data_IF_106060587757
#
_entry.id   IF_106060587757
#
_cell.length_a   1.000
_cell.length_b   1.000
_cell.length_c   1.000
_cell.angle_alpha   90.00
_cell.angle_beta   90.00
_cell.angle_gamma   90.00
#
_symmetry.space_group_name_H-M   'P 1'
#
loop_
_entity.id
_entity.type
_entity.pdbx_description
1 polymer ?
#
# COMPACT_ATOMS: atom_id res chain seq x y z
N UNK A 1 -1.31 -7.08 -11.69
CA UNK A 1 -2.48 -7.14 -12.90
C UNK A 1 -3.01 -8.48 -12.88
N UNK A 2 -1.84 -9.50 -12.87
CA UNK A 2 -2.71 -11.30 -12.81
C UNK A 2 -4.17 -11.03 -12.25
N UNK A 3 -4.29 -10.89 -10.84
CA UNK A 3 -5.48 -10.49 -10.00
C UNK A 3 -6.64 -9.73 -10.22
N UNK A 4 -6.30 -8.82 -11.01
CA UNK A 4 -7.55 -7.86 -11.49
C UNK A 4 -8.00 -7.96 -13.02
N UNK A 5 -7.24 -9.15 -13.48
CA UNK A 5 -7.72 -9.80 -14.88
C UNK A 5 -8.73 -11.08 -14.61
N UNK A 6 -8.07 -11.55 -13.20
CA UNK A 6 -9.34 -12.55 -13.12
C UNK A 6 -10.42 -12.90 -11.96
N UNK A 7 -10.13 -11.48 -11.10
CA UNK A 7 -11.59 -11.04 -10.15
C UNK A 7 -12.36 -10.44 -11.32
N UNK A 8 -13.63 -11.22 -10.85
CA UNK A 8 -15.05 -10.62 -11.14
C UNK A 8 -15.20 -9.18 -11.21
N UNK A 9 -15.88 -9.04 -11.98
CA UNK A 9 -15.92 -7.58 -12.60
C UNK A 9 -16.71 -6.48 -11.41
N UNK A 10 -17.60 -7.16 -10.98
CA UNK A 10 -17.97 -6.53 -9.52
C UNK A 10 -16.90 -6.82 -7.73
N UNK A 11 -15.91 -7.50 -8.55
CA UNK A 11 -15.04 -7.44 -6.99
C UNK A 11 -13.65 -7.37 -7.24
N UNK A 12 -13.37 -6.11 -8.23
CA UNK A 12 -12.00 -5.72 -9.05
C UNK A 12 -11.16 -4.83 -7.66
N UNK A 13 -12.04 -4.18 -7.22
CA UNK A 13 -11.33 -3.05 -5.95
C UNK A 13 -11.48 -4.01 -4.75
N UNK A 14 -12.22 -4.70 -4.28
CA UNK A 14 -11.73 -5.54 -3.37
C UNK A 14 -10.67 -6.45 -3.15
N UNK A 15 -10.59 -7.19 -4.63
CA UNK A 15 -9.62 -8.11 -4.48
C UNK A 15 -7.70 -7.30 -4.45
N UNK A 16 -7.82 -6.23 -5.82
CA UNK A 16 -6.92 -5.28 -5.61
C UNK A 16 -6.55 -4.72 -3.89
N UNK A 17 -7.79 -4.56 -3.25
CA UNK A 17 -7.05 -4.26 -1.31
C UNK A 17 -7.10 -4.64 -0.76
N UNK A 18 -7.59 -6.33 -0.79
CA UNK A 18 -7.13 -7.35 -0.09
C UNK A 18 -5.53 -7.50 -0.21
N UNK A 19 -4.89 -7.64 -1.72
CA UNK A 19 -3.88 -7.37 -2.48
C UNK A 19 -2.73 -6.60 -1.62
N UNK A 20 -3.19 -5.38 -2.03
CA UNK A 20 -2.61 -4.40 -1.46
C UNK A 20 -2.46 -4.50 0.15
N UNK A 21 -3.60 -4.40 1.14
CA UNK A 21 -3.41 -5.07 2.54
C UNK A 21 -2.48 -6.11 2.75
N UNK A 22 -2.24 -7.27 2.07
CA UNK A 22 -1.49 -8.37 2.38
C UNK A 22 0.08 -7.96 2.31
N UNK A 23 0.28 -7.03 0.93
CA UNK A 23 1.72 -6.61 0.52
C UNK A 23 2.15 -5.55 1.96
N UNK A 24 1.39 -4.57 2.54
CA UNK A 24 1.54 -3.71 3.84
C UNK A 24 1.72 -4.78 5.57
N UNK A 25 0.97 -5.42 4.90
CA UNK A 25 1.00 -6.70 6.75
C UNK A 25 2.42 -6.94 6.41
N UNK A 26 2.80 -7.87 5.24
CA UNK A 26 4.14 -7.80 4.57
C UNK A 26 5.38 -7.36 4.70
N UNK A 27 5.20 -6.09 4.25
CA UNK A 27 6.11 -4.69 4.59
C UNK A 27 5.90 -4.07 6.03
N UNK A 28 5.41 -4.59 6.90
CA UNK A 28 5.34 -3.95 8.34
C UNK A 28 5.90 -4.89 9.11
N UNK A 29 5.11 -6.56 8.97
CA UNK A 29 5.94 -7.55 9.46
C UNK A 29 7.41 -8.19 9.38
N UNK A 30 7.49 -7.70 8.16
CA UNK A 30 8.82 -8.24 7.81
C UNK A 30 10.26 -7.80 8.08
N UNK A 31 10.65 -6.45 8.21
CA UNK A 31 11.76 -5.82 9.28
C UNK A 31 11.35 -6.07 10.38
N UNK A 32 10.34 -5.92 11.08
CA UNK A 32 10.24 -6.57 12.70
C UNK A 32 10.53 -8.15 13.17
N UNK A 33 9.87 -9.01 12.39
CA UNK A 33 10.64 -10.83 12.61
C UNK A 33 12.01 -10.52 12.31
N UNK A 34 12.75 -9.91 10.95
CA UNK A 34 13.81 -9.74 10.46
C UNK A 34 14.66 -8.72 11.47
N UNK A 35 14.29 -7.96 11.84
CA UNK A 35 14.91 -7.02 13.16
C UNK A 35 15.79 -7.93 14.19
N UNK A 36 14.32 -8.81 14.58
CA UNK A 36 14.01 -9.70 15.85
C UNK A 36 15.11 -10.82 15.90
N UNK A 37 14.82 -11.67 14.69
CA UNK A 37 15.34 -12.55 13.93
C UNK A 37 17.26 -12.83 14.29
N UNK A 38 17.31 -11.47 13.57
CA UNK A 38 19.19 -10.75 13.09
C UNK A 38 20.09 -10.46 15.19
N UNK A 39 18.75 -10.11 15.71
CA UNK A 39 19.22 -9.55 17.28
C UNK A 39 19.42 -11.28 17.80
N UNK A 40 18.86 -12.16 17.55
CA UNK A 40 18.53 -13.12 18.47
C UNK A 40 19.62 -14.42 18.23
N UNK A 41 19.47 -14.33 16.55
CA UNK A 41 20.40 -15.48 16.06
C UNK A 41 21.13 -15.32 14.91
N UNK A 42 21.42 -14.10 14.35
CA UNK A 42 22.65 -13.54 13.41
C UNK A 42 21.85 -13.08 12.25
N UNK A 43 22.78 -12.34 11.49
CA UNK A 43 21.95 -11.76 9.96
C UNK A 43 21.99 -13.15 9.08
N UNK A 44 22.43 -13.97 8.69
CA UNK A 44 22.58 -15.20 8.41
C UNK A 44 21.01 -16.27 8.45
N UNK A 45 20.60 -15.89 9.80
CA UNK A 45 19.46 -17.25 9.90
C UNK A 45 18.79 -15.97 9.53
N UNK A 46 18.26 -15.19 9.14
CA UNK A 46 17.30 -14.37 8.30
C UNK A 46 17.17 -14.55 6.93
N UNK A 47 18.20 -14.78 6.35
CA UNK A 47 18.12 -15.81 4.92
C UNK A 47 17.62 -16.85 4.67
N UNK A 48 17.97 -17.62 5.99
CA UNK A 48 17.46 -19.31 5.74
C UNK A 48 15.56 -18.89 5.96
N UNK A 49 15.57 -18.14 6.61
CA UNK A 49 13.81 -17.82 7.73
C UNK A 49 13.00 -17.67 6.06
N UNK A 50 13.82 -16.48 5.03
CA UNK A 50 12.44 -16.06 4.34
C UNK A 50 13.05 -17.04 2.90
N UNK A 51 13.87 -17.53 2.64
CA UNK A 51 14.13 -18.86 1.81
C UNK A 51 12.99 -20.02 2.15
N UNK A 52 12.56 -20.10 3.36
CA UNK A 52 11.65 -20.82 3.34
C UNK A 52 10.60 -20.43 3.26
N UNK A 53 9.94 -19.44 3.62
CA UNK A 53 8.41 -18.42 3.22
C UNK A 53 8.80 -18.72 2.16
N UNK A 54 9.43 -17.97 1.93
CA UNK A 54 9.23 -17.76 0.18
C UNK A 54 9.14 -19.48 -0.87
N UNK A 55 9.53 -20.67 -0.43
CA UNK A 55 9.48 -22.03 -0.42
C UNK A 55 8.09 -22.51 -0.25
N UNK A 56 7.74 -22.40 1.03
CA UNK A 56 6.15 -22.21 1.06
C UNK A 56 4.90 -21.49 0.36
N UNK A 57 5.72 -20.65 0.05
CA UNK A 57 5.06 -19.59 -1.18
C UNK A 57 4.34 -20.68 -2.96
N UNK A 58 5.82 -20.79 -2.79
CA UNK A 58 5.83 -21.59 -3.70
C UNK A 58 5.00 -22.92 -3.89
N UNK A 59 5.26 -23.73 -3.28
CA UNK A 59 4.26 -24.80 -3.25
C UNK A 59 3.29 -24.67 -2.88
N UNK A 60 2.52 -23.78 -2.20
CA UNK A 60 1.07 -23.12 -2.03
C UNK A 60 0.66 -22.84 -3.36
N UNK A 61 1.50 -21.77 -4.14
CA UNK A 61 0.86 -21.69 -5.49
C UNK A 61 0.77 -23.15 -6.61
N UNK A 62 1.72 -23.56 -6.16
CA UNK A 62 2.10 -24.41 -7.10
C UNK A 62 0.48 -25.75 -6.80
N UNK A 63 0.11 -26.08 -5.42
CA UNK A 63 -1.00 -27.27 -5.59
C UNK A 63 -1.99 -26.17 -5.49
N UNK A 64 -2.14 -25.46 -4.96
CA UNK A 64 -3.59 -24.29 -5.00
C UNK A 64 -4.05 -23.26 -6.15
N UNK A 65 -3.36 -23.12 -6.62
CA UNK A 65 -3.47 -22.25 -7.79
C UNK A 65 -3.90 -23.17 -9.01
N UNK A 66 -4.88 -23.14 -9.30
CA UNK A 66 -5.12 -23.61 -10.63
C UNK A 66 -5.59 -22.91 -11.61
N UNK A 67 -5.02 -22.37 -12.89
CA UNK A 67 -5.08 -22.03 -13.45
C UNK A 67 -6.28 -21.68 -13.93
N UNK A 68 -7.37 -21.12 -14.21
CA UNK A 68 -8.83 -20.72 -14.81
C UNK A 68 -8.59 -20.25 -15.92
N UNK A 69 -8.62 -21.07 -17.04
CA UNK A 69 -8.69 -20.37 -18.69
C UNK A 69 -9.16 -19.20 -18.71
N UNK A 70 -8.45 -18.01 -19.11
CA UNK A 70 -8.97 -16.71 -19.12
C UNK A 70 -9.69 -16.49 -20.41
N UNK A 71 -10.86 -16.26 -19.66
CA UNK A 71 -12.32 -15.77 -20.43
C UNK A 71 -12.18 -14.74 -21.63
N UNK A 72 -11.80 -15.22 -22.71
CA UNK A 72 -11.50 -14.06 -23.29
C UNK A 72 -12.43 -12.61 -23.36
N UNK A 73 -13.27 -12.91 -22.31
CA UNK A 73 -13.73 -10.76 -22.37
C UNK A 73 -12.87 -10.27 -21.86
N UNK A 74 -11.79 -10.45 -21.05
CA UNK A 74 -10.57 -9.54 -20.48
C UNK A 74 -9.67 -8.82 -21.69
N UNK A 75 -9.67 -9.39 -22.53
CA UNK A 75 -8.66 -9.00 -24.25
C UNK A 75 -10.00 -7.93 -24.50
N UNK A 76 -11.31 -8.03 -24.57
CA UNK A 76 -12.31 -7.03 -25.40
C UNK A 76 -12.15 -5.43 -24.63
N UNK A 77 -11.90 -5.25 -23.22
CA UNK A 77 -11.87 -4.46 -22.52
C UNK A 77 -10.47 -3.90 -21.99
N UNK A 78 -9.76 -4.41 -22.30
CA UNK A 78 -8.10 -3.97 -22.67
C UNK A 78 -8.08 -3.03 -23.74
N UNK A 79 -8.75 -3.22 -24.81
CA UNK A 79 -8.99 -2.68 -26.01
C UNK A 79 -9.57 -1.41 -26.08
N UNK A 80 -10.72 -1.57 -24.93
CA UNK A 80 -11.44 -0.45 -25.25
C UNK A 80 -11.30 0.94 -24.21
N UNK A 81 -10.08 0.54 -22.84
CA UNK A 81 -8.98 1.31 -22.34
C UNK A 81 -8.02 2.31 -22.72
N UNK A 82 -7.67 1.18 -24.25
CA UNK A 82 -6.53 1.69 -24.95
C UNK A 82 -6.99 2.97 -25.75
N UNK A 83 -8.04 3.02 -26.42
CA UNK A 83 -8.78 3.83 -26.92
C UNK A 83 -9.32 4.92 -25.92
N UNK A 84 -9.21 5.21 -24.87
CA UNK A 84 -9.56 6.41 -24.25
C UNK A 84 -7.79 7.47 -23.48
N UNK A 85 -7.66 7.92 -24.04
CA UNK A 85 -5.98 8.71 -24.03
C UNK A 85 -6.44 9.45 -22.81
N UNK A 86 -7.48 10.11 -22.51
CA UNK A 86 -7.93 11.11 -21.18
C UNK A 86 -8.20 10.22 -20.31
N UNK A 87 -8.61 8.78 -19.89
CA UNK A 87 -8.51 7.85 -18.78
C UNK A 87 -6.99 7.78 -18.72
N UNK A 88 -5.89 7.28 -19.45
CA UNK A 88 -4.64 7.09 -18.93
C UNK A 88 -4.10 7.97 -18.35
N UNK A 89 -4.06 9.50 -19.20
CA UNK A 89 -3.28 10.03 -18.60
C UNK A 89 -4.17 11.17 -17.30
N UNK A 90 -5.39 10.62 -17.27
CA UNK A 90 -5.78 11.13 -15.36
C UNK A 90 -5.18 10.17 -14.84
N UNK A 91 -5.50 8.77 -14.57
CA UNK A 91 -4.97 7.77 -14.23
C UNK A 91 -3.25 8.03 -13.81
N UNK A 92 -2.70 8.47 -14.75
CA UNK A 92 -1.08 8.47 -14.69
C UNK A 92 -1.38 9.50 -13.92
N UNK A 93 -1.68 10.97 -13.94
CA UNK A 93 -1.15 11.99 -13.79
C UNK A 93 -1.58 11.57 -11.93
N UNK A 94 -2.91 11.14 -11.59
CA UNK A 94 -3.22 10.81 -10.29
C UNK A 94 -2.06 9.74 -9.54
N UNK A 95 -1.89 9.21 -10.13
CA UNK A 95 -0.71 8.29 -9.31
C UNK A 95 0.39 8.37 -8.98
N UNK A 96 0.87 9.86 -10.44
CA UNK A 96 2.33 10.50 -10.02
C UNK A 96 1.91 11.01 -8.87
N UNK A 97 0.86 12.06 -8.80
CA UNK A 97 1.00 13.03 -7.79
C UNK A 97 1.06 12.23 -6.17
N UNK A 98 0.25 11.49 -6.23
CA UNK A 98 0.40 10.55 -5.35
C UNK A 98 1.95 9.34 -4.79
N UNK A 99 1.90 9.21 -5.60
CA UNK A 99 3.69 8.57 -5.64
C UNK A 99 4.87 9.60 -5.29
N UNK A 100 5.01 10.55 -5.92
CA UNK A 100 5.86 12.18 -5.81
C UNK A 100 5.56 12.40 -4.65
N UNK A 101 4.33 12.72 -3.96
CA UNK A 101 3.80 12.85 -2.25
C UNK A 101 4.58 11.92 -1.18
N UNK A 102 4.33 10.77 -1.62
CA UNK A 102 4.37 9.67 -0.70
C UNK A 102 5.84 9.03 -0.40
N UNK A 103 6.54 9.44 -1.44
CA UNK A 103 8.01 8.69 -1.56
C UNK A 103 8.71 10.35 -1.31
N UNK A 104 8.49 11.53 -1.41
CA UNK A 104 9.13 12.56 -1.57
C UNK A 104 8.83 13.24 -0.12
N UNK A 105 7.98 12.52 0.47
CA UNK A 105 7.66 13.03 2.25
C UNK A 105 9.41 11.85 2.99
N UNK A 106 8.92 10.61 2.23
CA UNK A 106 9.19 9.70 3.34
C UNK A 106 10.81 9.89 3.71
N UNK A 107 11.97 10.50 2.99
CA UNK A 107 13.11 10.76 3.40
C UNK A 107 13.50 11.85 4.41
N UNK A 108 12.60 13.22 4.02
CA UNK A 108 12.15 14.02 4.96
C UNK A 108 11.33 14.00 6.26
N UNK A 109 10.83 12.45 6.25
CA UNK A 109 9.98 12.32 7.62
C UNK A 109 11.30 12.16 8.70
N UNK A 110 12.73 11.34 8.30
CA UNK A 110 13.29 11.01 9.40
C UNK A 110 13.95 12.49 9.91
N UNK A 111 14.83 13.11 8.64
CA UNK A 111 15.01 14.62 9.35
C UNK A 111 13.69 15.27 10.10
N UNK A 112 12.25 15.43 9.98
CA UNK A 112 11.33 15.72 11.10
C UNK A 112 11.29 15.39 12.28
N UNK A 113 11.49 14.00 12.01
CA UNK A 113 11.11 13.37 13.79
C UNK A 113 12.82 13.80 14.09
N UNK A 114 13.46 13.78 13.85
CA UNK A 114 14.79 14.09 14.79
C UNK A 114 14.64 15.51 14.91
N UNK A 115 14.11 16.26 14.22
CA UNK A 115 14.43 17.58 14.87
C UNK A 115 13.57 17.75 15.87
N UNK A 116 12.16 17.10 16.04
CA UNK A 116 11.18 17.36 16.70
C UNK A 116 11.04 16.32 18.20
N UNK A 117 12.16 15.57 18.17
CA UNK A 117 12.04 14.51 19.22
C UNK A 117 13.65 14.09 19.56
N UNK A 118 14.20 14.84 20.20
CA UNK A 118 15.95 15.23 20.64
C UNK A 118 15.72 14.29 22.10
N UNK A 119 16.19 13.17 21.83
CA UNK A 119 15.87 11.86 22.66
C UNK A 119 15.63 10.51 23.14
N UNK A 120 15.43 10.46 21.53
CA UNK A 120 14.69 8.94 21.70
C UNK A 120 15.36 7.84 20.78
N UNK A 121 15.34 6.72 20.42
CA UNK A 121 15.29 6.19 19.74
C UNK A 121 14.96 5.96 18.14
N UNK A 122 15.43 6.92 17.52
CA UNK A 122 14.85 7.91 16.24
C UNK A 122 14.34 6.74 14.97
N UNK A 123 14.71 5.83 15.09
CA UNK A 123 14.32 4.72 13.80
C UNK A 123 13.04 4.25 14.43
N UNK A 124 13.11 3.90 16.08
CA UNK A 124 11.58 3.52 16.34
C UNK A 124 10.24 4.32 16.25
N UNK A 125 10.61 5.14 15.97
CA UNK A 125 9.31 6.81 16.27
C UNK A 125 9.28 6.64 14.80
N UNK A 126 10.17 6.67 14.10
CA UNK A 126 9.96 6.69 12.06
C UNK A 126 9.30 5.25 12.00
N UNK A 127 9.66 4.16 12.75
CA UNK A 127 9.01 3.20 12.28
C UNK A 127 7.52 3.28 12.71
N UNK A 128 7.37 3.75 13.84
CA UNK A 128 5.79 3.93 14.18
C UNK A 128 5.09 4.28 13.29
N UNK A 129 5.65 5.60 12.97
CA UNK A 129 4.73 6.88 11.96
C UNK A 129 4.45 5.83 10.81
N UNK A 130 5.14 5.13 10.19
CA UNK A 130 5.17 4.29 9.10
C UNK A 130 4.29 3.05 9.11
N UNK A 131 4.41 2.35 10.67
CA UNK A 131 3.46 1.61 10.71
C UNK A 131 1.46 1.89 11.02
N UNK A 132 1.58 3.18 11.43
CA UNK A 132 0.74 4.10 11.26
C UNK A 132 -0.39 4.21 9.72
N UNK A 133 0.09 4.39 8.71
CA UNK A 133 -0.08 4.16 7.59
C UNK A 133 -0.29 3.21 6.86
N UNK A 134 0.44 2.13 7.51
CA UNK A 134 0.14 0.55 7.05
C UNK A 134 -0.66 0.33 7.95
N UNK A 135 -1.29 0.73 9.21
CA UNK A 135 -2.81 0.20 9.79
C UNK A 135 -3.63 0.70 9.31
N UNK A 136 -3.73 2.05 8.97
CA UNK A 136 -4.68 2.76 7.85
C UNK A 136 -4.94 1.64 6.52
N UNK A 137 -4.09 1.71 6.12
CA UNK A 137 -4.18 0.96 4.78
C UNK A 137 -4.79 -0.53 4.88
N UNK A 138 -4.77 -1.39 5.97
CA UNK A 138 -5.32 -2.50 6.45
C UNK A 138 -6.34 -2.62 6.85
N UNK A 139 -7.12 -1.33 7.19
CA UNK A 139 -8.44 -1.03 7.11
C UNK A 139 -9.02 -0.65 6.58
N UNK A 140 -8.65 0.27 5.92
CA UNK A 140 -9.41 1.38 5.13
C UNK A 140 -9.53 0.91 3.36
N UNK A 141 -8.18 0.16 2.83
CA UNK A 141 -8.29 -0.34 1.53
C UNK A 141 -9.21 -0.94 1.40
N UNK A 142 -9.82 -2.50 2.00
CA UNK A 142 -10.56 -2.63 1.33
C UNK A 142 -12.35 -2.24 1.75
N UNK A 143 -12.69 -1.83 2.83
CA UNK A 143 -13.71 -0.82 3.21
C UNK A 143 -14.01 -0.21 1.95
N UNK A 144 -12.74 0.70 1.33
CA UNK A 144 -12.98 2.07 0.33
C UNK A 144 -13.11 0.85 -0.90
N UNK A 145 -12.43 0.08 -1.43
CA UNK A 145 -12.55 -0.46 -2.73
C UNK A 145 -14.07 -1.23 -2.74
N UNK A 146 -14.63 -1.53 -1.51
CA UNK A 146 -16.43 -1.74 -1.75
C UNK A 146 -17.20 -0.88 -1.99
N UNK A 147 -16.86 0.22 -0.95
CA UNK A 147 -17.45 1.80 -2.05
C UNK A 147 -17.43 2.35 -3.36
N UNK A 148 -15.80 2.10 -3.45
CA UNK A 148 -15.59 2.54 -5.02
C UNK A 148 -16.23 1.68 -6.15
N UNK A 149 -16.57 0.18 -5.76
CA UNK A 149 -17.31 -0.48 -6.53
C UNK A 149 -18.87 -0.35 -6.60
N UNK A 150 -19.47 0.27 -5.76
CA UNK A 150 -20.45 0.72 -5.50
C UNK A 150 -21.24 2.05 -6.20
N UNK A 151 -20.38 3.40 -5.62
CA UNK A 151 -20.44 4.44 -6.02
C UNK A 151 -20.01 5.05 -7.58
N UNK A 152 -19.01 4.18 -8.18
CA UNK A 152 -18.34 4.14 -9.10
C UNK A 152 -17.19 5.13 -9.38
N UNK A 153 -16.10 4.12 -9.62
CA UNK A 153 -14.61 4.28 -9.66
C UNK A 153 -13.95 5.85 -9.67
N UNK A 154 -15.13 6.49 -11.01
CA UNK A 154 -14.37 8.10 -11.13
C UNK A 154 -14.83 9.17 -9.77
N UNK A 155 -15.99 8.63 -9.07
CA UNK A 155 -16.53 9.61 -7.86
C UNK A 155 -15.50 9.42 -6.68
N UNK A 156 -15.02 8.07 -6.15
CA UNK A 156 -14.31 8.00 -5.43
C UNK A 156 -13.08 8.52 -5.92
N UNK A 157 -12.76 8.68 -6.87
CA UNK A 157 -11.24 8.61 -7.35
C UNK A 157 -10.99 10.41 -7.21
N UNK A 158 -12.16 11.32 -7.35
CA UNK A 158 -11.89 12.65 -6.86
C UNK A 158 -12.56 12.78 -5.84
N UNK A 159 -12.89 12.37 -4.89
CA UNK A 159 -13.14 12.41 -3.31
C UNK A 159 -11.65 12.45 -2.89
N UNK A 160 -11.41 10.97 -3.00
CA UNK A 160 -10.38 10.72 -2.69
C UNK A 160 -9.15 11.35 -2.47
N UNK A 161 -8.93 12.17 -4.12
CA UNK A 161 -7.92 13.35 -4.55
C UNK A 161 -7.74 14.46 -3.54
N UNK A 162 -8.85 14.94 -3.46
CA UNK A 162 -9.44 15.62 -2.68
C UNK A 162 -8.77 16.22 -0.97
N UNK A 163 -9.56 14.88 -0.22
CA UNK A 163 -9.16 14.35 0.58
C UNK A 163 -7.76 13.91 1.11
N UNK A 164 -7.09 13.58 0.11
CA UNK A 164 -5.30 13.53 0.26
C UNK A 164 -4.59 14.57 0.18
N UNK A 165 -5.57 15.64 -0.61
CA UNK A 165 -4.87 16.85 -0.44
C UNK A 165 -4.93 17.63 0.45
N UNK A 166 -5.83 17.59 1.42
CA UNK A 166 -5.95 17.83 2.92
C UNK A 166 -5.52 17.34 4.12
N UNK A 167 -4.73 15.97 3.58
CA UNK A 167 -4.27 15.28 4.51
C UNK A 167 -2.50 15.67 4.62
N UNK A 168 -2.29 15.67 3.37
CA UNK A 168 -1.05 16.16 2.98
C UNK A 168 -1.04 17.79 3.08
N UNK A 169 -2.10 18.70 3.12
CA UNK A 169 -1.74 19.97 4.02
C UNK A 169 -1.94 19.91 5.67
N UNK A 170 -2.26 19.26 5.70
CA UNK A 170 -2.39 19.14 7.77
C UNK A 170 -1.00 18.28 7.68
N UNK A 171 -0.60 17.28 7.00
CA UNK A 171 0.96 17.15 7.66
C UNK A 171 1.49 18.48 7.61
N UNK A 172 1.78 18.95 6.58
CA UNK A 172 2.75 20.40 6.17
C UNK A 172 2.77 20.96 7.57
N UNK A 173 1.59 21.34 8.34
CA UNK A 173 1.62 22.63 9.46
C UNK A 173 1.73 21.72 11.00
N UNK A 174 2.12 20.37 10.39
CA UNK A 174 1.68 19.43 11.80
C UNK A 174 3.10 19.51 12.56
N UNK A 175 3.22 20.71 13.81
CA UNK A 175 4.40 20.82 14.42
C UNK A 175 4.65 19.74 15.54
N UNK A 176 3.96 18.47 16.02
CA UNK A 176 4.18 17.90 16.79
C UNK A 176 4.01 16.15 16.16
N UNK A 177 5.03 15.63 16.77
CA UNK A 177 5.25 14.22 16.24
C UNK A 177 3.59 13.34 16.65
N UNK A 178 2.66 13.32 17.39
CA UNK A 178 1.55 12.82 17.78
C UNK A 178 0.38 13.58 16.88
N UNK A 179 0.40 14.54 16.17
CA UNK A 179 -0.27 14.96 14.93
C UNK A 179 0.19 14.48 13.91
N UNK A 180 1.39 13.88 13.42
CA UNK A 180 1.90 13.28 12.63
C UNK A 180 1.57 12.43 12.25
N UNK A 181 1.33 11.63 13.99
CA UNK A 181 1.35 10.01 13.40
C UNK A 181 -0.57 10.02 13.21
N UNK A 182 -1.06 10.45 13.84
CA UNK A 182 -2.84 10.90 13.59
C UNK A 182 -2.89 11.56 11.85
N UNK A 183 -2.42 12.47 11.33
CA UNK A 183 -2.49 12.53 9.76
C UNK A 183 -2.20 11.69 9.07
N UNK A 184 -0.63 10.52 9.57
CA UNK A 184 -0.81 9.43 8.93
C UNK A 184 -1.49 8.10 8.98
N UNK A 185 -2.23 8.09 9.99
CA UNK A 185 -3.01 7.48 10.30
C UNK A 185 -4.36 7.46 9.53
N UNK A 186 -4.82 8.59 9.38
CA UNK A 186 -5.44 9.22 8.13
C UNK A 186 -5.44 9.20 6.91
N UNK A 187 -4.53 8.90 6.39
CA UNK A 187 -4.37 8.50 4.54
C UNK A 187 -3.95 7.45 4.78
#
# INVERSE_FOLDING_TARGET
VFIAVIAPKEKVAYALGTLSTASISGSLLGPLFGGFVAEFFSISAVFDVVAFLIACSFVTIYFFIHERKIQKEAKKNIQKVKENKTLIIVLFITTFVIQFGTFGVMPILSIYVEQIHQGGNLALWAGIVVAASGISNLFFAPKLGKIADKIGPSKIILIALIFCGICFYLQAVASNVYMLIFVRLLI
#
